data_IF_122459739396
#
_entry.id   IF_122459739396
#
_cell.length_a   1.000
_cell.length_b   1.000
_cell.length_c   1.000
_cell.angle_alpha   90.00
_cell.angle_beta   90.00
_cell.angle_gamma   90.00
#
_symmetry.space_group_name_H-M   'P 1'
#
loop_
_entity.id
_entity.type
_entity.pdbx_description
1 polymer ?
#
# COMPACT_ATOMS: atom_id res chain seq x y z
N UNK A 1 -32.27 -28.69 -26.19
CA UNK A 1 -33.45 -28.72 -25.40
C UNK A 1 -33.68 -28.14 -24.10
N UNK A 2 -34.39 -27.35 -23.73
CA UNK A 2 -34.39 -26.59 -22.93
C UNK A 2 -35.71 -27.20 -21.78
N UNK A 3 -35.11 -28.25 -20.32
CA UNK A 3 -36.21 -28.63 -20.08
C UNK A 3 -36.50 -27.70 -18.87
N UNK A 4 -37.22 -27.26 -18.98
CA UNK A 4 -38.43 -25.90 -17.51
C UNK A 4 -38.36 -26.73 -16.31
N UNK A 5 -37.30 -26.49 -15.73
CA UNK A 5 -37.38 -26.75 -13.94
C UNK A 5 -38.23 -25.12 -13.60
N UNK A 6 -39.45 -25.14 -13.71
CA UNK A 6 -39.98 -24.10 -12.64
C UNK A 6 -39.80 -22.43 -12.76
N UNK A 7 -40.33 -21.84 -13.97
CA UNK A 7 -40.65 -20.45 -13.61
C UNK A 7 -39.43 -19.65 -14.00
N UNK A 8 -37.95 -19.92 -13.57
CA UNK A 8 -36.78 -19.29 -13.59
C UNK A 8 -35.96 -19.87 -14.66
N UNK A 9 -35.15 -18.94 -15.26
CA UNK A 9 -34.35 -19.25 -16.61
C UNK A 9 -32.72 -19.12 -15.29
N UNK A 10 -31.77 -20.16 -15.95
CA UNK A 10 -30.66 -19.68 -15.35
C UNK A 10 -30.10 -18.68 -14.79
N UNK A 11 -30.27 -17.80 -15.88
CA UNK A 11 -29.57 -16.31 -15.13
C UNK A 11 -30.02 -15.91 -13.94
N UNK A 12 -31.80 -15.95 -13.68
CA UNK A 12 -32.27 -15.91 -12.51
C UNK A 12 -31.95 -16.88 -11.55
N UNK A 13 -31.98 -17.72 -11.21
CA UNK A 13 -31.55 -18.66 -10.37
C UNK A 13 -29.60 -18.34 -9.99
N UNK A 14 -29.24 -17.92 -10.95
CA UNK A 14 -27.76 -17.43 -10.41
C UNK A 14 -27.49 -16.11 -9.69
N UNK A 15 -28.75 -15.10 -10.31
CA UNK A 15 -28.64 -14.27 -9.98
C UNK A 15 -29.68 -13.66 -8.19
N UNK A 16 -30.41 -15.06 -7.72
CA UNK A 16 -30.58 -15.40 -6.48
C UNK A 16 -29.64 -15.84 -6.06
N UNK A 17 -28.76 -16.19 -6.07
CA UNK A 17 -27.37 -16.51 -4.97
C UNK A 17 -26.76 -15.38 -5.12
N UNK A 18 -26.58 -14.20 -5.32
CA UNK A 18 -25.63 -13.67 -5.57
C UNK A 18 -25.51 -12.85 -4.31
N UNK A 19 -27.05 -11.95 -3.62
CA UNK A 19 -26.58 -11.11 -2.56
C UNK A 19 -26.37 -12.47 -1.52
N UNK A 20 -26.78 -13.62 -1.35
CA UNK A 20 -26.37 -14.77 -0.63
C UNK A 20 -24.90 -14.97 -0.65
N UNK A 21 -24.14 -14.87 -1.37
CA UNK A 21 -22.70 -15.37 -1.60
C UNK A 21 -21.96 -13.92 -1.15
N UNK A 22 -22.56 -13.14 -1.32
CA UNK A 22 -22.14 -11.26 -1.04
C UNK A 22 -22.18 -11.36 0.73
N UNK A 23 -22.87 -11.77 1.07
CA UNK A 23 -23.27 -11.94 2.80
C UNK A 23 -22.75 -12.98 3.69
N UNK A 24 -22.23 -14.01 2.90
CA UNK A 24 -21.71 -14.77 3.71
C UNK A 24 -20.49 -15.05 3.95
N UNK A 25 -21.01 -15.32 5.26
CA UNK A 25 -19.42 -14.88 6.50
C UNK A 25 -18.59 -15.50 6.63
N UNK A 26 -18.64 -17.24 6.66
CA UNK A 26 -17.54 -18.03 6.69
C UNK A 26 -18.25 -19.52 6.10
N UNK A 27 -16.99 -20.57 5.73
CA UNK A 27 -16.83 -21.57 5.01
C UNK A 27 -17.79 -22.61 5.48
N UNK A 28 -18.88 -22.50 6.50
CA UNK A 28 -19.60 -23.42 6.90
C UNK A 28 -21.21 -22.77 6.22
N UNK A 29 -21.76 -22.05 6.02
CA UNK A 29 -22.55 -20.96 5.47
C UNK A 29 -22.20 -21.08 3.61
N UNK A 30 -20.72 -21.11 3.35
CA UNK A 30 -20.59 -21.43 1.96
C UNK A 30 -21.05 -22.71 1.50
N UNK A 31 -20.49 -23.84 2.14
CA UNK A 31 -20.57 -25.19 2.02
C UNK A 31 -22.54 -25.35 1.72
N UNK A 32 -22.94 -24.93 2.87
CA UNK A 32 -24.05 -24.53 2.86
C UNK A 32 -25.21 -24.26 1.47
N UNK A 33 -24.47 -23.29 1.01
CA UNK A 33 -25.07 -22.73 -0.33
C UNK A 33 -24.43 -23.20 -1.31
N UNK A 34 -23.49 -23.46 -1.15
CA UNK A 34 -22.99 -24.46 -2.33
C UNK A 34 -23.61 -26.05 -2.64
N UNK A 35 -24.27 -26.29 -1.55
CA UNK A 35 -24.99 -27.97 -1.39
C UNK A 35 -26.12 -27.14 -2.38
N UNK A 36 -26.97 -26.23 -1.95
CA UNK A 36 -28.13 -25.70 -2.70
C UNK A 36 -27.71 -25.61 -4.37
N UNK A 37 -26.75 -25.27 -4.19
CA UNK A 37 -25.97 -24.64 -5.81
C UNK A 37 -26.39 -25.78 -6.70
N UNK A 38 -25.82 -27.37 -6.09
CA UNK A 38 -25.92 -28.32 -6.62
C UNK A 38 -27.04 -29.05 -6.87
N UNK A 39 -27.78 -28.74 -5.63
CA UNK A 39 -29.38 -29.38 -5.96
C UNK A 39 -30.49 -28.39 -7.13
N UNK A 40 -29.72 -27.15 -7.30
CA UNK A 40 -30.47 -26.29 -8.56
C UNK A 40 -29.64 -26.97 -10.16
N UNK A 41 -28.69 -28.08 -9.96
CA UNK A 41 -27.80 -28.35 -11.11
C UNK A 41 -27.11 -26.99 -11.75
N UNK A 42 -26.66 -26.19 -10.57
CA UNK A 42 -25.91 -24.82 -11.16
C UNK A 42 -24.06 -25.32 -10.41
N UNK A 43 -23.84 -26.42 -10.17
CA UNK A 43 -22.33 -26.27 -9.82
C UNK A 43 -21.63 -26.01 -11.18
N UNK A 44 -21.93 -26.62 -12.59
CA UNK A 44 -21.36 -26.02 -13.97
C UNK A 44 -21.27 -24.64 -14.11
N UNK A 45 -21.63 -23.74 -13.25
CA UNK A 45 -22.07 -21.86 -13.37
C UNK A 45 -20.07 -21.68 -13.21
N UNK A 46 -19.81 -21.28 -13.96
CA UNK A 46 -18.51 -20.37 -14.01
C UNK A 46 -18.79 -19.34 -13.21
N UNK A 47 -19.53 -18.54 -13.08
CA UNK A 47 -20.09 -17.48 -12.72
C UNK A 47 -20.06 -17.46 -11.48
N UNK A 48 -21.15 -18.51 -11.03
CA UNK A 48 -21.64 -18.81 -9.11
C UNK A 48 -20.33 -18.96 -8.27
N UNK A 49 -19.49 -19.93 -9.05
CA UNK A 49 -17.89 -21.09 -8.35
C UNK A 49 -17.34 -19.74 -8.70
N UNK A 50 -17.14 -18.81 -9.45
CA UNK A 50 -15.93 -17.69 -8.87
C UNK A 50 -16.22 -16.99 -7.91
N UNK A 51 -17.95 -16.73 -8.16
CA UNK A 51 -18.26 -15.64 -6.47
C UNK A 51 -17.75 -16.65 -5.39
N UNK A 52 -17.99 -17.70 -5.49
CA UNK A 52 -17.64 -18.75 -4.25
C UNK A 52 -16.62 -18.94 -4.06
N UNK A 53 -15.28 -19.01 -4.87
CA UNK A 53 -14.21 -18.71 -5.09
C UNK A 53 -13.61 -17.23 -3.95
N UNK A 54 -13.76 -16.32 -4.69
CA UNK A 54 -13.94 -14.66 -3.87
C UNK A 54 -14.08 -14.90 -2.36
N UNK A 55 -15.31 -15.96 -2.15
CA UNK A 55 -15.54 -15.84 -0.62
C UNK A 55 -14.27 -16.97 0.28
N UNK A 56 -13.99 -17.83 -0.09
CA UNK A 56 -12.89 -18.36 -0.63
C UNK A 56 -11.58 -17.58 0.13
N UNK A 57 -11.28 -16.75 -0.76
CA UNK A 57 -10.46 -15.67 -1.06
C UNK A 57 -9.82 -15.08 0.52
N UNK A 58 -11.66 -14.41 1.04
CA UNK A 58 -11.62 -13.96 1.91
C UNK A 58 -11.12 -14.54 3.21
N UNK A 59 -11.96 -15.89 3.02
CA UNK A 59 -11.70 -16.82 3.95
C UNK A 59 -10.73 -17.61 4.77
N UNK A 60 -9.58 -17.57 3.97
CA UNK A 60 -8.59 -18.59 3.81
C UNK A 60 -8.88 -20.18 3.55
N UNK A 61 -10.12 -20.28 2.54
CA UNK A 61 -10.13 -21.73 2.26
C UNK A 61 -9.54 -21.97 1.13
N UNK A 62 -8.77 -21.95 0.79
CA UNK A 62 -7.76 -22.42 -0.29
C UNK A 62 -8.19 -23.92 -0.93
N UNK A 63 -8.27 -24.81 0.22
CA UNK A 63 -8.56 -26.05 -0.17
C UNK A 63 -9.69 -26.61 -0.78
N UNK A 64 -11.26 -25.88 -0.21
CA UNK A 64 -12.33 -25.67 -0.84
C UNK A 64 -12.57 -24.98 -1.81
N UNK A 65 -11.32 -23.88 -2.30
CA UNK A 65 -11.70 -22.84 -3.37
C UNK A 65 -11.22 -23.84 -4.54
N UNK A 66 -10.04 -24.93 -4.24
CA UNK A 66 -9.36 -26.11 -5.51
C UNK A 66 -10.50 -26.81 -5.82
N UNK A 67 -11.42 -27.17 -4.55
CA UNK A 67 -12.60 -28.28 -4.67
C UNK A 67 -13.79 -27.59 -5.94
N UNK A 68 -14.26 -26.65 -5.69
CA UNK A 68 -15.02 -25.63 -6.12
C UNK A 68 -14.39 -25.56 -7.74
N UNK A 69 -13.10 -25.56 -7.76
CA UNK A 69 -12.70 -25.22 -9.40
C UNK A 69 -12.78 -26.65 -10.29
N UNK A 70 -12.22 -27.76 -9.37
CA UNK A 70 -11.74 -29.23 -10.06
C UNK A 70 -12.98 -30.14 -10.02
N UNK A 71 -14.67 -29.47 -9.84
CA UNK A 71 -15.86 -30.09 -10.32
C UNK A 71 -16.08 -29.04 -11.51
N UNK A 72 -15.27 -28.29 -11.78
CA UNK A 72 -16.35 -27.55 -13.26
C UNK A 72 -15.86 -28.20 -14.43
N UNK A 73 -16.68 -28.53 -15.13
CA UNK A 73 -15.84 -29.30 -16.07
C UNK A 73 -15.33 -28.34 -17.33
N UNK A 74 -15.53 -26.77 -17.20
CA UNK A 74 -14.77 -26.39 -18.41
C UNK A 74 -14.91 -24.88 -17.90
N UNK A 75 -13.30 -24.60 -17.09
CA UNK A 75 -13.37 -23.63 -16.52
C UNK A 75 -12.85 -22.46 -17.50
N UNK A 76 -13.36 -21.10 -17.58
CA UNK A 76 -13.02 -19.94 -18.00
C UNK A 76 -11.76 -19.31 -17.57
N UNK A 77 -12.19 -18.30 -18.27
CA UNK A 77 -10.33 -16.95 -17.88
C UNK A 77 -10.69 -16.37 -16.47
N UNK A 78 -12.28 -16.03 -16.11
CA UNK A 78 -12.93 -15.64 -14.86
C UNK A 78 -12.00 -16.11 -13.84
N UNK A 79 -12.60 -17.42 -14.29
CA UNK A 79 -12.56 -18.60 -12.58
C UNK A 79 -11.05 -18.67 -12.75
N UNK A 80 -10.13 -18.58 -13.51
CA UNK A 80 -8.84 -19.28 -13.27
C UNK A 80 -8.24 -18.05 -12.69
N UNK A 81 -8.74 -16.29 -13.33
CA UNK A 81 -8.18 -15.40 -12.78
C UNK A 81 -8.92 -15.22 -11.04
N UNK A 82 -9.86 -15.59 -10.95
CA UNK A 82 -10.33 -15.87 -9.54
C UNK A 82 -9.34 -16.92 -8.97
N UNK A 83 -8.70 -18.20 -9.16
CA UNK A 83 -8.03 -18.97 -8.76
C UNK A 83 -6.72 -18.70 -8.44
N UNK A 84 -5.96 -17.49 -9.52
CA UNK A 84 -4.41 -16.95 -9.26
C UNK A 84 -5.01 -15.58 -8.10
N UNK A 85 -5.53 -14.94 -8.74
CA UNK A 85 -5.97 -13.95 -7.45
C UNK A 85 -6.00 -14.56 -5.35
N UNK A 86 -6.61 -15.67 -5.66
CA UNK A 86 -7.13 -15.95 -4.25
C UNK A 86 -5.97 -16.93 -3.64
N UNK A 87 -4.90 -17.69 -4.68
CA UNK A 87 -3.63 -18.11 -4.22
C UNK A 87 -2.49 -17.37 -4.00
N UNK A 88 -2.53 -15.86 -4.74
CA UNK A 88 -1.85 -15.08 -4.34
C UNK A 88 -1.74 -14.03 -3.41
N UNK A 89 -3.16 -13.90 -2.96
CA UNK A 89 -3.12 -12.61 -1.88
C UNK A 89 -3.02 -13.97 -0.60
N UNK A 90 -3.00 -14.98 -0.67
CA UNK A 90 -3.02 -15.95 0.61
C UNK A 90 -1.29 -16.76 1.08
N UNK A 91 -0.58 -16.00 -0.12
CA UNK A 91 0.98 -16.57 0.30
C UNK A 91 0.91 -18.15 -0.53
N UNK A 92 0.33 -18.51 -1.34
CA UNK A 92 -0.26 -19.67 -2.15
C UNK A 92 0.11 -19.52 -3.55
N UNK A 93 2.06 -18.74 -3.70
CA UNK A 93 2.61 -18.25 -4.91
C UNK A 93 3.01 -19.52 -6.02
N UNK A 94 2.71 -20.71 -5.35
CA UNK A 94 3.44 -21.83 -6.41
C UNK A 94 2.29 -22.20 -6.97
N UNK A 95 1.42 -22.39 -6.20
CA UNK A 95 -0.16 -22.73 -6.43
C UNK A 95 -0.62 -21.73 -7.66
N UNK A 96 -0.93 -20.54 -7.71
CA UNK A 96 -0.74 -19.08 -8.32
C UNK A 96 -0.35 -19.31 -9.39
N UNK A 97 0.75 -19.78 -9.74
CA UNK A 97 2.10 -19.83 -10.96
C UNK A 97 1.28 -21.46 -11.42
N UNK A 98 0.76 -22.36 -10.70
CA UNK A 98 0.70 -23.70 -11.59
C UNK A 98 -0.53 -23.28 -12.24
N UNK A 99 -1.43 -22.78 -11.97
CA UNK A 99 -2.97 -22.04 -12.55
C UNK A 99 -2.43 -21.46 -13.40
N UNK A 100 -1.56 -20.09 -13.46
CA UNK A 100 -0.67 -19.59 -14.83
C UNK A 100 -0.84 -20.61 -15.99
N UNK A 101 0.48 -21.78 -15.28
CA UNK A 101 1.19 -22.30 -16.34
C UNK A 101 0.18 -23.25 -17.39
N UNK A 102 -0.92 -24.03 -16.10
CA UNK A 102 -2.16 -24.21 -16.66
C UNK A 102 -3.16 -23.57 -17.85
N UNK A 103 -3.40 -22.31 -17.52
CA UNK A 103 -3.75 -21.32 -18.65
C UNK A 103 -3.32 -21.23 -19.83
N UNK A 104 -1.83 -21.19 -19.64
CA UNK A 104 -1.40 -21.20 -20.46
C UNK A 104 -0.52 -22.07 -21.41
N UNK A 105 -1.10 -23.18 -21.32
CA UNK A 105 -1.29 -24.58 -21.83
C UNK A 105 -3.28 -24.49 -22.85
N UNK A 106 -3.86 -23.28 -22.48
CA UNK A 106 -5.14 -23.49 -22.84
C UNK A 106 -5.53 -22.69 -23.79
N UNK A 107 -3.98 -22.19 -24.27
CA UNK A 107 -4.37 -20.44 -25.12
C UNK A 107 -3.99 -21.03 -26.93
N UNK A 108 -3.96 -22.53 -27.10
CA UNK A 108 -3.85 -23.01 -28.48
C UNK A 108 -5.70 -22.15 -29.44
N UNK A 109 -4.84 -21.36 -30.17
CA UNK A 109 -5.69 -20.99 -31.10
C UNK A 109 -6.52 -21.88 -32.22
N UNK A 110 -6.10 -23.25 -31.75
CA UNK A 110 -7.13 -24.27 -32.62
C UNK A 110 -8.22 -24.95 -31.66
N UNK A 111 -8.20 -24.46 -30.55
CA UNK A 111 -8.93 -25.38 -29.39
C UNK A 111 -10.34 -24.53 -29.47
N UNK A 112 -11.37 -25.08 -29.59
CA UNK A 112 -12.88 -24.35 -29.44
C UNK A 112 -12.68 -23.06 -28.86
N UNK A 113 -12.54 -23.28 -27.63
CA UNK A 113 -12.70 -22.67 -26.49
C UNK A 113 -10.74 -21.90 -25.38
N UNK A 114 -9.91 -20.98 -26.54
CA UNK A 114 -8.78 -20.79 -26.10
C UNK A 114 -9.05 -19.98 -24.80
N UNK A 115 -8.14 -20.15 -23.59
CA UNK A 115 -7.66 -18.56 -22.26
C UNK A 115 -6.46 -18.18 -23.12
N UNK A 116 -6.82 -16.95 -22.62
CA UNK A 116 -5.60 -15.97 -22.71
C UNK A 116 -5.34 -15.53 -21.21
N UNK A 117 -4.19 -15.29 -20.96
CA UNK A 117 -4.10 -14.21 -19.76
C UNK A 117 -3.87 -13.02 -20.10
N UNK A 118 -4.54 -12.07 -19.21
CA UNK A 118 -5.60 -10.64 -19.56
C UNK A 118 -4.70 -9.82 -18.56
N UNK A 119 -5.50 -8.89 -18.44
CA UNK A 119 -4.95 -6.95 -17.60
C UNK A 119 -5.44 -7.90 -16.32
N UNK A 120 -6.04 -8.77 -15.99
CA UNK A 120 -6.49 -9.29 -14.73
C UNK A 120 -5.66 -10.65 -14.51
N UNK A 121 -4.92 -10.97 -14.83
CA UNK A 121 -3.66 -12.15 -14.65
C UNK A 121 -2.41 -11.60 -14.36
N UNK A 122 -2.26 -10.80 -15.01
CA UNK A 122 -0.96 -10.45 -14.87
C UNK A 122 -0.05 -9.76 -13.43
N UNK A 123 -0.89 -9.16 -12.68
CA UNK A 123 -0.68 -8.46 -11.10
C UNK A 123 0.06 -9.18 -10.41
N UNK A 124 -0.98 -10.02 -10.37
CA UNK A 124 -0.91 -11.33 -9.33
C UNK A 124 0.05 -12.34 -9.72
N UNK A 125 0.19 -12.97 -10.95
CA UNK A 125 1.48 -13.74 -11.42
C UNK A 125 2.59 -13.02 -11.25
N UNK A 126 3.06 -11.65 -11.77
CA UNK A 126 4.15 -11.11 -11.16
C UNK A 126 3.81 -10.85 -9.43
N UNK A 127 3.26 -10.47 -8.63
CA UNK A 127 3.52 -10.80 -7.32
C UNK A 127 3.79 -11.76 -6.96
N UNK A 128 3.08 -13.05 -7.68
CA UNK A 128 3.77 -14.38 -7.03
C UNK A 128 5.27 -14.82 -7.31
N UNK A 129 5.33 -14.23 -8.56
CA UNK A 129 7.10 -14.57 -8.74
C UNK A 129 8.00 -13.59 -8.13
N UNK A 130 7.30 -12.36 -7.62
CA UNK A 130 8.23 -11.05 -6.37
C UNK A 130 8.32 -12.27 -5.08
N UNK A 131 7.13 -12.95 -4.73
CA UNK A 131 6.97 -13.07 -3.64
C UNK A 131 8.00 -15.04 -3.34
N UNK A 132 8.28 -15.08 -4.75
CA UNK A 132 8.65 -16.79 -4.95
C UNK A 132 10.56 -16.51 -5.40
N UNK A 133 10.68 -14.88 -5.19
CA UNK A 133 11.73 -14.55 -5.97
C UNK A 133 12.86 -15.53 -7.39
N UNK A 134 11.86 -15.98 -7.90
CA UNK A 134 11.67 -16.91 -9.34
C UNK A 134 12.14 -15.53 -10.56
N UNK A 135 13.23 -15.31 -10.64
CA UNK A 135 13.60 -14.50 -11.53
C UNK A 135 13.49 -14.72 -13.34
N UNK A 136 13.91 -15.89 -13.29
CA UNK A 136 13.70 -16.68 -14.94
C UNK A 136 12.15 -16.25 -15.06
N UNK A 137 11.40 -17.08 -14.51
CA UNK A 137 10.19 -16.72 -14.86
C UNK A 137 9.53 -15.44 -14.43
N UNK A 138 9.83 -14.29 -13.40
CA UNK A 138 9.40 -13.12 -13.94
C UNK A 138 10.09 -12.62 -15.55
N UNK A 139 10.92 -12.58 -16.03
CA UNK A 139 11.42 -12.51 -17.01
C UNK A 139 10.48 -12.64 -18.38
N UNK A 140 9.89 -14.42 -18.47
CA UNK A 140 9.37 -14.60 -18.96
C UNK A 140 7.78 -13.65 -18.76
N UNK A 141 7.05 -13.45 -17.95
CA UNK A 141 5.89 -13.67 -17.73
C UNK A 141 6.00 -11.07 -17.94
N UNK A 142 7.31 -11.01 -17.65
CA UNK A 142 7.46 -9.57 -18.50
C UNK A 142 7.64 -9.68 -20.12
N UNK A 143 8.21 -10.41 -20.73
CA UNK A 143 7.68 -10.44 -21.88
C UNK A 143 6.30 -10.75 -22.51
N UNK A 144 6.18 -11.63 -21.77
CA UNK A 144 4.71 -12.09 -22.01
C UNK A 144 3.88 -10.44 -22.03
N UNK A 145 4.00 -9.62 -20.70
CA UNK A 145 3.24 -8.71 -20.96
C UNK A 145 3.31 -7.22 -21.87
N UNK A 146 4.77 -7.42 -21.98
CA UNK A 146 5.08 -7.02 -23.39
C UNK A 146 4.36 -7.18 -25.04
N UNK A 147 4.47 -8.33 -24.72
CA UNK A 147 3.51 -9.10 -26.05
C UNK A 147 2.27 -8.46 -26.03
N UNK A 148 1.59 -9.22 -25.12
CA UNK A 148 0.11 -9.30 -24.62
C UNK A 148 -0.99 -8.39 -24.09
N UNK A 149 0.10 -7.49 -23.17
CA UNK A 149 -0.50 -6.70 -22.26
C UNK A 149 -1.50 -5.59 -22.54
N UNK A 150 -1.24 -4.85 -21.68
CA UNK A 150 -1.91 -3.21 -22.20
C UNK A 150 -0.34 -2.38 -22.70
N UNK A 151 -0.48 -1.54 -23.33
CA UNK A 151 0.68 -0.93 -23.89
C UNK A 151 1.81 -0.07 -22.69
N UNK A 152 0.90 0.56 -21.62
CA UNK A 152 1.44 0.92 -20.55
C UNK A 152 0.62 1.20 -19.75
N UNK A 153 0.94 0.91 -18.30
CA UNK A 153 0.57 0.20 -17.19
C UNK A 153 0.94 0.53 -15.97
N UNK A 154 0.73 1.78 -15.27
CA UNK A 154 1.49 2.05 -14.03
C UNK A 154 1.62 1.12 -12.88
N UNK A 155 0.49 0.35 -12.45
CA UNK A 155 0.24 -0.70 -11.53
C UNK A 155 1.35 -1.87 -11.96
N UNK A 156 1.04 -2.53 -13.20
CA UNK A 156 1.64 -3.27 -13.82
C UNK A 156 3.61 -3.32 -13.73
N UNK A 157 3.94 -2.10 -14.00
CA UNK A 157 5.18 -1.61 -14.11
C UNK A 157 6.16 -0.87 -12.74
N UNK A 158 4.81 -0.90 -11.92
CA UNK A 158 5.59 -0.77 -10.46
C UNK A 158 5.80 -2.26 -9.87
N UNK A 159 4.89 -3.03 -10.17
CA UNK A 159 4.47 -4.82 -9.44
C UNK A 159 6.21 -5.47 -10.49
N UNK A 160 6.42 -4.93 -11.56
CA UNK A 160 7.64 -5.43 -12.15
C UNK A 160 8.81 -5.08 -11.66
N UNK A 161 9.14 -3.59 -11.31
CA UNK A 161 10.31 -2.85 -10.51
C UNK A 161 10.36 -3.59 -9.14
N UNK A 162 8.91 -4.00 -8.21
CA UNK A 162 9.20 -5.03 -7.15
C UNK A 162 9.90 -6.25 -7.35
N UNK A 163 9.08 -6.73 -8.42
CA UNK A 163 9.43 -8.21 -8.25
C UNK A 163 11.36 -8.37 -9.28
N UNK A 164 11.45 -7.70 -10.07
CA UNK A 164 12.81 -7.34 -10.47
C UNK A 164 13.97 -6.89 -9.18
N UNK A 165 13.38 -6.04 -8.05
CA UNK A 165 14.16 -5.68 -7.21
C UNK A 165 14.19 -6.56 -6.16
N UNK A 166 13.64 -7.46 -5.93
CA UNK A 166 13.11 -8.84 -5.03
C UNK A 166 14.42 -10.10 -5.57
N UNK A 167 14.31 -9.94 -7.01
CA UNK A 167 14.80 -11.06 -7.45
C UNK A 167 16.69 -10.36 -7.78
N UNK A 168 16.94 -9.03 -7.05
CA UNK A 168 17.97 -8.88 -7.18
C UNK A 168 18.74 -8.21 -8.14
N UNK A 169 17.97 -8.18 -9.50
CA UNK A 169 17.91 -7.43 -10.92
C UNK A 169 18.04 -6.53 -10.64
N UNK A 170 18.86 -5.49 -10.05
CA UNK A 170 18.57 -3.46 -10.44
C UNK A 170 18.74 -3.33 -11.91
N UNK A 171 19.38 -4.33 -12.72
CA UNK A 171 19.29 -3.86 -14.28
C UNK A 171 18.20 -3.81 -14.66
N UNK A 172 17.28 -4.81 -14.02
CA UNK A 172 15.57 -5.49 -14.44
C UNK A 172 15.03 -4.45 -14.21
N UNK A 173 15.00 -3.82 -13.19
CA UNK A 173 13.96 -3.20 -12.45
C UNK A 173 14.44 -1.14 -13.15
N UNK A 174 15.59 -1.03 -13.42
CA UNK A 174 16.16 0.24 -14.00
C UNK A 174 15.58 0.36 -15.51
N UNK A 175 15.54 -0.87 -16.24
CA UNK A 175 14.85 -0.82 -17.88
C UNK A 175 13.37 -1.07 -17.53
N UNK A 176 12.64 -1.37 -16.43
CA UNK A 176 11.19 -0.77 -16.52
C UNK A 176 11.16 0.48 -16.17
N UNK A 177 11.60 1.05 -15.02
CA UNK A 177 11.66 2.40 -14.36
C UNK A 177 12.09 3.41 -15.37
N UNK A 178 12.90 2.98 -16.40
CA UNK A 178 13.46 4.31 -17.51
C UNK A 178 12.14 4.48 -18.34
N UNK A 179 11.80 3.16 -19.00
CA UNK A 179 10.90 2.97 -19.68
C UNK A 179 9.23 3.32 -19.10
N UNK A 180 9.40 4.02 -18.42
CA UNK A 180 7.61 4.57 -17.76
C UNK A 180 7.58 5.88 -18.31
N UNK A 181 6.13 5.75 -18.65
CA UNK A 181 5.91 7.40 -18.82
C UNK A 181 5.48 8.47 -17.78
N UNK A 182 5.24 7.62 -17.05
CA UNK A 182 4.84 8.08 -15.67
C UNK A 182 5.12 7.68 -14.44
N UNK A 183 5.69 8.32 -13.65
CA UNK A 183 6.10 7.45 -12.66
C UNK A 183 5.77 8.05 -11.15
N UNK A 184 4.94 7.41 -10.57
CA UNK A 184 4.67 7.51 -9.15
C UNK A 184 5.35 7.20 -7.97
N UNK A 185 4.70 7.97 -6.52
CA UNK A 185 5.32 7.39 -5.37
C UNK A 185 5.97 6.23 -5.42
N UNK A 186 5.40 5.45 -5.96
CA UNK A 186 5.32 3.85 -6.08
C UNK A 186 7.47 3.52 -6.78
N UNK A 187 6.75 3.92 -7.82
CA UNK A 187 7.90 3.42 -8.57
C UNK A 187 9.51 3.97 -8.58
N UNK A 188 8.91 5.57 -7.90
CA UNK A 188 10.31 5.66 -6.76
C UNK A 188 10.87 5.24 -6.02
N UNK A 189 9.87 4.97 -4.97
CA UNK A 189 10.14 3.94 -3.54
C UNK A 189 10.54 2.61 -3.85
N UNK A 190 10.30 1.93 -4.57
CA UNK A 190 10.35 0.72 -5.14
C UNK A 190 12.13 0.45 -5.61
N UNK A 191 11.96 1.76 -6.35
CA UNK A 191 13.60 1.40 -7.19
C UNK A 191 14.41 2.12 -5.84
N UNK A 192 13.89 3.16 -5.41
CA UNK A 192 14.95 3.56 -4.34
C UNK A 192 15.69 1.91 -3.24
N UNK A 193 14.40 1.95 -2.92
CA UNK A 193 14.49 0.57 -1.71
C UNK A 193 15.60 -0.58 -2.36
N UNK A 194 15.03 -1.13 -3.98
CA UNK A 194 15.82 -1.84 -4.56
C UNK A 194 17.79 -1.27 -4.46
N UNK A 195 17.85 -0.38 -4.22
CA UNK A 195 19.26 0.56 -4.05
C UNK A 195 19.58 0.05 -2.79
N UNK A 196 18.37 0.72 -1.83
CA UNK A 196 19.16 0.65 -0.57
C UNK A 196 18.98 -0.39 0.30
N UNK A 197 18.18 -1.74 -0.41
CA UNK A 197 18.34 -3.38 -0.19
C UNK A 197 19.66 -4.16 -0.69
N UNK A 198 20.54 -3.98 -1.28
CA UNK A 198 22.34 -4.03 -1.73
C UNK A 198 23.11 -3.33 -1.63
N UNK A 199 22.76 -1.90 -0.36
CA UNK A 199 23.85 -1.29 0.20
C UNK A 199 23.93 -0.11 -0.66
N UNK A 200 23.66 -0.07 -1.90
CA UNK A 200 24.09 0.98 -3.20
C UNK A 200 23.70 2.59 -2.66
N UNK A 201 24.05 2.81 -1.44
CA UNK A 201 23.08 3.86 -0.60
C UNK A 201 23.58 5.25 -1.45
N UNK A 202 24.94 5.47 -2.40
CA UNK A 202 25.18 6.62 -3.04
C UNK A 202 24.26 6.55 -4.08
N UNK A 203 23.90 5.77 -4.74
CA UNK A 203 22.98 5.23 -6.15
C UNK A 203 21.08 5.48 -5.44
N UNK A 204 20.85 5.22 -4.47
CA UNK A 204 19.71 5.42 -3.88
C UNK A 204 19.81 6.79 -3.56
N UNK A 205 20.68 7.64 -2.62
CA UNK A 205 20.54 9.12 -2.39
C UNK A 205 20.17 9.76 -3.86
N UNK A 206 21.13 9.60 -5.18
CA UNK A 206 20.46 10.61 -6.32
C UNK A 206 19.43 10.13 -6.76
N UNK A 207 18.73 8.88 -6.60
CA UNK A 207 17.37 8.52 -6.71
C UNK A 207 16.47 9.38 -6.41
N UNK A 208 16.46 9.44 -4.77
CA UNK A 208 16.06 10.42 -4.12
C UNK A 208 16.11 11.79 -4.02
N UNK A 209 17.08 11.98 -4.26
CA UNK A 209 17.27 13.39 -4.70
C UNK A 209 16.50 13.93 -6.05
N UNK A 210 16.14 12.98 -6.79
CA UNK A 210 16.08 13.38 -8.41
C UNK A 210 14.07 12.94 -8.04
N UNK A 211 13.56 12.37 -6.94
CA UNK A 211 12.18 12.14 -6.94
C UNK A 211 11.30 13.72 -6.91
N UNK A 212 10.32 13.78 -7.69
CA UNK A 212 9.54 15.02 -7.93
C UNK A 212 8.83 15.41 -6.47
N UNK A 213 8.26 14.28 -5.57
CA UNK A 213 7.40 14.40 -4.63
C UNK A 213 8.16 13.72 -3.54
N UNK A 214 8.41 14.17 -2.54
CA UNK A 214 9.11 12.99 -0.78
C UNK A 214 8.02 12.55 -0.81
N UNK A 215 7.74 10.99 0.17
CA UNK A 215 6.83 10.23 0.86
C UNK A 215 7.42 10.24 1.89
N UNK A 216 6.77 9.92 3.05
CA UNK A 216 7.44 9.52 4.47
C UNK A 216 7.87 8.13 3.76
N UNK A 217 7.35 7.38 2.97
CA UNK A 217 8.00 6.16 2.53
C UNK A 217 9.39 6.16 2.44
N UNK A 218 9.77 7.12 1.20
CA UNK A 218 10.74 7.28 0.77
C UNK A 218 11.82 8.19 1.64
N UNK A 219 11.24 8.91 2.47
CA UNK A 219 12.54 9.20 3.64
C UNK A 219 12.39 8.52 4.74
N UNK A 220 11.53 7.73 5.01
CA UNK A 220 12.00 6.28 6.08
C UNK A 220 12.79 5.22 5.24
N UNK A 221 12.78 4.85 3.93
CA UNK A 221 13.82 3.77 3.53
C UNK A 221 15.11 4.61 3.08
N UNK A 222 15.60 6.05 3.01
CA UNK A 222 16.81 6.42 3.38
C UNK A 222 17.37 6.16 4.71
N UNK A 223 16.70 6.76 5.54
CA UNK A 223 17.28 6.94 6.79
C UNK A 223 17.31 5.43 7.43
N UNK A 224 16.35 4.38 7.18
CA UNK A 224 16.16 2.92 8.24
C UNK A 224 17.78 2.59 7.13
N UNK A 225 17.96 2.83 5.20
CA UNK A 225 19.43 2.15 4.91
C UNK A 225 20.39 2.89 5.23
N UNK A 226 20.54 3.99 5.42
CA UNK A 226 21.72 4.73 6.13
C UNK A 226 21.60 4.15 7.62
N UNK A 227 21.05 3.96 8.43
CA UNK A 227 21.36 3.45 9.39
C UNK A 227 21.47 1.62 9.30
N UNK A 228 21.32 0.95 9.10
CA UNK A 228 21.26 -0.39 8.32
C UNK A 228 22.93 -0.57 8.06
N UNK A 229 23.55 0.42 7.52
CA UNK A 229 24.97 0.46 6.78
C UNK A 229 25.92 1.51 8.18
N UNK A 230 25.05 1.31 8.50
CA UNK A 230 26.29 2.41 9.47
C UNK A 230 26.31 3.88 9.73
N UNK A 231 25.65 4.65 8.21
CA UNK A 231 26.12 6.07 8.01
C UNK A 231 25.18 6.72 8.72
N UNK A 232 25.39 6.87 10.05
CA UNK A 232 24.42 7.26 11.12
C UNK A 232 24.76 8.94 10.79
N UNK A 233 25.53 9.96 10.35
CA UNK A 233 25.19 11.20 10.15
C UNK A 233 24.69 11.48 9.06
N UNK A 234 24.42 10.69 7.61
CA UNK A 234 23.68 10.77 6.40
C UNK A 234 22.60 10.51 6.49
N UNK A 235 22.14 9.65 7.86
CA UNK A 235 20.46 9.44 8.41
C UNK A 235 20.39 10.84 9.09
N UNK A 236 21.19 11.37 10.28
CA UNK A 236 20.73 12.65 10.64
C UNK A 236 20.10 13.46 9.55
N UNK A 237 21.15 13.50 8.54
CA UNK A 237 20.82 14.73 7.58
C UNK A 237 19.77 14.32 7.37
N UNK A 238 19.37 13.45 6.52
CA UNK A 238 18.11 12.63 5.56
C UNK A 238 16.52 13.51 6.59
N UNK A 239 16.67 12.96 8.09
CA UNK A 239 15.86 13.50 8.79
C UNK A 239 15.49 14.68 9.05
N UNK A 240 16.82 15.16 9.25
CA UNK A 240 16.83 16.61 9.56
C UNK A 240 16.32 17.33 8.80
N UNK A 241 16.27 16.94 7.01
CA UNK A 241 15.64 17.49 5.97
C UNK A 241 14.38 17.05 5.68
N UNK A 242 13.78 16.32 6.06
CA UNK A 242 12.49 15.48 6.25
C UNK A 242 11.86 16.80 7.30
N UNK A 243 12.18 16.67 8.54
CA UNK A 243 11.37 17.70 9.64
C UNK A 243 11.30 19.45 9.18
N UNK A 244 12.59 19.66 8.27
CA UNK A 244 12.35 21.15 7.77
C UNK A 244 11.43 21.15 6.46
N UNK A 245 11.18 20.04 5.89
CA UNK A 245 10.03 20.20 4.92
C UNK A 245 8.20 20.21 5.54
N UNK A 246 8.70 19.76 7.08
CA UNK A 246 7.35 19.70 7.78
C UNK A 246 6.43 18.30 7.71
N UNK A 247 7.43 17.52 7.18
CA UNK A 247 6.86 16.14 7.33
C UNK A 247 6.80 15.44 8.52
N UNK A 248 6.03 15.98 9.60
CA UNK A 248 6.21 14.80 10.65
C UNK A 248 5.44 13.36 10.44
N UNK A 249 6.31 12.47 11.10
CA UNK A 249 6.52 10.75 11.52
C UNK A 249 5.04 10.60 12.18
N UNK A 250 3.76 10.30 11.01
CA UNK A 250 3.07 10.01 11.95
C UNK A 250 3.10 8.50 12.80
N UNK A 251 2.36 8.77 13.96
CA UNK A 251 2.34 7.18 15.25
C UNK A 251 1.79 6.29 14.40
N UNK A 252 0.98 5.86 13.46
CA UNK A 252 0.27 4.87 12.83
C UNK A 252 1.31 4.34 12.12
N UNK A 253 2.31 4.32 12.00
CA UNK A 253 3.29 3.23 10.68
C UNK A 253 4.57 2.71 11.98
N UNK A 254 4.42 2.18 13.14
CA UNK A 254 4.94 1.98 14.32
C UNK A 254 6.33 0.98 13.53
N UNK A 255 5.83 0.00 12.75
CA UNK A 255 6.50 -1.07 12.01
C UNK A 255 7.58 -0.89 10.83
N UNK A 256 7.75 0.27 10.00
CA UNK A 256 8.54 1.13 9.27
C UNK A 256 9.40 1.69 9.90
N UNK A 257 9.35 2.22 11.50
CA UNK A 257 9.74 3.26 12.41
C UNK A 257 10.97 2.77 12.71
N UNK A 258 11.46 1.55 12.69
CA UNK A 258 12.53 0.80 13.79
C UNK A 258 14.03 2.02 13.06
N UNK A 259 14.56 2.26 12.50
CA UNK A 259 15.24 3.48 11.96
C UNK A 259 15.40 4.39 12.54
N UNK A 260 13.65 5.03 12.20
CA UNK A 260 14.01 6.38 12.73
C UNK A 260 13.90 7.07 14.04
N UNK A 261 13.38 4.98 15.27
CA UNK A 261 13.38 5.23 16.20
C UNK A 261 14.48 4.84 16.96
N UNK A 262 15.59 4.51 16.42
CA UNK A 262 17.08 4.07 16.75
C UNK A 262 17.64 5.42 16.35
N UNK A 263 17.06 5.89 14.96
CA UNK A 263 17.70 7.59 15.00
C UNK A 263 17.29 8.35 16.44
N UNK A 264 16.17 8.25 17.08
CA UNK A 264 15.62 9.51 17.74
C UNK A 264 16.44 8.80 19.35
N UNK A 265 16.53 7.67 19.54
CA UNK A 265 17.89 6.88 20.67
C UNK A 265 19.04 7.05 20.80
N UNK A 266 19.52 7.44 19.17
CA UNK A 266 20.95 7.90 18.89
C UNK A 266 21.16 8.77 19.37
N UNK A 267 20.05 10.34 18.90
CA UNK A 267 20.27 11.45 19.06
C UNK A 267 20.19 11.62 20.12
N UNK A 268 19.13 11.19 21.49
CA UNK A 268 19.10 11.03 22.83
C UNK A 268 20.49 10.54 23.17
N UNK A 269 21.17 9.74 22.63
CA UNK A 269 22.39 9.58 23.63
C UNK A 269 23.30 9.80 23.57
N UNK A 270 23.30 10.61 22.24
CA UNK A 270 24.56 11.75 21.67
C UNK A 270 24.40 12.97 22.28
N UNK A 271 23.43 13.57 23.29
CA UNK A 271 24.14 14.72 23.36
C UNK A 271 23.85 15.79 22.45
N UNK A 272 22.87 15.12 21.46
CA UNK A 272 22.54 16.41 19.94
C UNK A 272 21.89 17.58 20.60
N UNK A 273 22.10 18.69 21.43
CA UNK A 273 20.74 19.21 22.12
C UNK A 273 20.31 20.16 20.75
N UNK A 274 19.17 19.77 20.30
CA UNK A 274 18.12 20.63 19.49
C UNK A 274 18.79 21.99 19.49
N UNK A 275 18.83 22.61 18.84
CA UNK A 275 18.68 24.14 18.68
C UNK A 275 16.97 24.38 18.92
N UNK A 276 16.31 24.70 19.68
CA UNK A 276 15.12 25.09 19.91
C UNK A 276 14.85 26.06 18.15
N UNK A 277 13.81 25.90 17.92
CA UNK A 277 13.21 26.56 16.74
C UNK A 277 13.13 28.53 17.54
N UNK A 278 14.00 29.03 17.29
CA UNK A 278 13.99 30.42 17.83
C UNK A 278 12.96 31.73 17.05
N UNK A 279 12.37 32.35 17.43
CA UNK A 279 12.11 33.65 16.39
C UNK A 279 12.56 34.83 17.23
N UNK A 280 12.80 36.08 16.88
CA UNK A 280 13.32 36.86 17.06
C UNK A 280 11.98 38.26 17.13
N UNK A 281 11.76 38.54 18.00
CA UNK A 281 10.33 39.65 17.89
C UNK A 281 10.79 40.69 18.42
N UNK A 282 10.47 42.33 17.88
CA UNK A 282 10.85 43.36 18.04
C UNK A 282 9.36 43.59 19.06
N UNK A 283 9.53 44.27 20.15
CA UNK A 283 8.81 44.90 21.02
C UNK A 283 9.46 46.02 21.49
N UNK A 284 9.01 47.28 21.19
CA UNK A 284 9.51 48.74 22.19
C UNK A 284 11.21 49.14 21.81
N UNK A 285 11.47 48.77 19.98
CA UNK A 285 13.06 48.61 19.97
C UNK A 285 14.10 47.58 20.49
N UNK A 286 13.50 46.88 21.25
CA UNK A 286 14.29 45.55 21.39
C UNK A 286 13.70 44.48 20.89
N UNK A 287 14.73 43.76 19.91
CA UNK A 287 15.00 42.20 19.47
C UNK A 287 14.96 41.32 20.75
N UNK A 288 14.09 41.02 20.99
CA UNK A 288 13.40 39.71 21.90
C UNK A 288 14.01 38.67 21.17
N UNK A 289 14.62 37.29 21.62
CA UNK A 289 14.75 36.06 20.90
C UNK A 289 13.80 35.05 21.67
N UNK A 290 12.61 34.42 21.57
CA UNK A 290 11.38 33.53 22.18
C UNK A 290 12.10 32.09 21.55
N UNK A 291 12.44 31.10 21.96
CA UNK A 291 13.35 30.12 22.07
C UNK A 291 11.58 28.88 22.48
N UNK A 292 11.58 27.94 21.73
CA UNK A 292 10.40 27.19 21.44
C UNK A 292 10.68 26.31 22.96
N UNK A 293 9.73 26.02 23.77
CA UNK A 293 9.94 25.64 25.31
C UNK A 293 11.05 26.35 26.18
N UNK A 294 11.52 27.73 25.93
CA UNK A 294 11.82 28.21 26.61
C UNK A 294 10.77 29.14 27.83
N UNK A 295 10.91 29.31 29.28
CA UNK A 295 10.11 29.30 30.02
C UNK A 295 10.93 30.52 31.27
N UNK A 296 11.91 30.93 30.94
CA UNK A 296 13.04 31.83 31.18
C UNK A 296 12.44 33.92 31.32
N UNK A 297 11.42 33.70 30.40
CA UNK A 297 10.94 34.99 30.09
C UNK A 297 10.27 35.17 31.23
N UNK A 298 10.11 36.24 31.47
CA UNK A 298 8.88 37.34 32.33
C UNK A 298 7.23 37.20 31.15
N UNK A 299 6.81 36.99 31.85
CA UNK A 299 5.25 36.28 31.41
C UNK A 299 4.99 35.48 30.57
N UNK A 300 6.06 34.06 30.40
CA UNK A 300 5.99 33.28 29.78
C UNK A 300 5.09 32.10 29.85
N UNK A 301 4.37 31.91 31.42
CA UNK A 301 3.54 31.38 31.71
C UNK A 301 2.09 32.14 31.63
N UNK A 302 2.00 33.29 30.59
CA UNK A 302 0.74 33.67 30.32
C UNK A 302 0.58 33.42 29.17
N UNK A 303 1.61 33.71 28.51
CA UNK A 303 1.44 32.97 26.73
C UNK A 303 1.48 31.86 26.71
N UNK A 304 2.07 31.07 27.47
CA UNK A 304 1.81 29.48 27.02
C UNK A 304 0.25 29.47 27.24
N UNK A 305 -0.56 30.07 28.48
CA UNK A 305 -2.18 29.84 29.30
C UNK A 305 -2.75 30.56 28.20
N UNK A 306 -2.43 31.28 27.10
CA UNK A 306 -2.79 31.85 26.04
C UNK A 306 -2.95 31.30 24.95
N UNK A 307 -1.96 30.36 24.65
CA UNK A 307 -1.63 29.81 23.60
C UNK A 307 -2.61 28.43 23.62
N UNK A 308 -2.82 28.05 25.25
CA UNK A 308 -3.79 26.99 25.17
C UNK A 308 -5.43 27.32 25.17
N UNK A 309 -5.60 28.45 25.72
CA UNK A 309 -6.59 29.24 25.53
C UNK A 309 -7.51 29.41 23.86
N UNK A 310 -6.23 30.16 22.82
CA UNK A 310 -6.58 30.06 21.44
C UNK A 310 -6.51 28.66 20.89
N UNK A 311 -5.59 27.69 21.27
CA UNK A 311 -5.81 26.34 20.66
C UNK A 311 -6.94 25.60 21.01
N UNK A 312 -7.82 25.80 22.06
CA UNK A 312 -9.15 24.77 23.10
C UNK A 312 -10.18 25.87 22.34
N UNK A 313 -10.10 27.05 21.88
CA UNK A 313 -11.29 27.88 20.58
C UNK A 313 -10.80 27.34 19.25
N UNK A 314 -10.11 26.80 18.88
CA UNK A 314 -9.97 26.41 17.36
C UNK A 314 -10.54 25.18 16.99
N UNK A 315 -11.71 24.67 18.00
CA UNK A 315 -12.11 23.40 18.01
C UNK A 315 -13.75 23.79 18.47
N UNK A 316 -13.81 25.24 18.74
CA UNK A 316 -15.76 25.07 18.60
C UNK A 316 -15.83 26.46 17.81
N UNK A 317 -16.28 25.86 16.31
CA UNK A 317 -17.05 26.71 15.91
C UNK A 317 -18.77 27.10 16.44
N UNK A 318 -18.85 27.91 17.34
CA UNK A 318 -19.76 28.50 17.90
C UNK A 318 -20.20 29.56 17.35
N UNK A 319 -20.80 30.51 16.83
CA UNK A 319 -21.45 32.06 16.59
C UNK A 319 -21.78 32.89 17.47
N UNK A 320 -21.25 32.53 18.46
CA UNK A 320 -22.36 33.01 20.03
C UNK A 320 -21.66 33.58 20.94
N UNK A 321 -20.08 33.62 20.84
CA UNK A 321 -19.87 34.33 22.02
C UNK A 321 -18.90 35.56 21.40
N UNK A 322 -19.32 36.46 21.36
CA UNK A 322 -19.52 37.99 21.31
C UNK A 322 -19.63 38.75 23.05
N UNK A 323 -18.72 39.40 22.99
CA UNK A 323 -18.80 39.73 24.20
C UNK A 323 -18.07 39.41 25.10
N UNK A 324 -16.87 39.58 26.46
CA UNK A 324 -16.66 40.99 26.92
C UNK A 324 -15.32 41.14 27.01
N UNK A 325 -14.68 42.60 26.63
CA UNK A 325 -13.81 43.32 27.26
C UNK A 325 -14.68 44.82 26.94
N UNK A 326 -14.16 45.84 28.17
CA UNK A 326 -13.09 46.10 29.77
C UNK A 326 -13.62 47.02 30.29
N UNK A 327 -14.35 47.11 31.25
CA UNK A 327 -14.08 48.33 32.39
C UNK A 327 -13.90 47.73 33.69
N UNK A 328 -12.68 48.31 34.18
CA UNK A 328 -12.52 49.75 34.81
C UNK A 328 -11.16 49.70 34.82
N UNK A 329 -10.81 50.55 34.79
CA UNK A 329 -9.34 51.74 35.44
C UNK A 329 -9.39 52.36 36.29
N UNK A 330 -8.13 52.50 37.03
CA UNK A 330 -7.99 53.10 38.32
C UNK A 330 -7.78 52.43 39.46
N UNK A 331 -6.72 52.95 40.32
CA UNK A 331 -6.55 52.95 41.68
C UNK A 331 -5.66 51.58 42.18
N UNK A 332 -4.19 51.66 42.66
CA UNK A 332 -3.42 51.95 43.46
C UNK A 332 -2.05 52.23 43.16
N UNK A 333 -1.36 53.60 42.89
CA UNK A 333 -0.25 53.90 43.73
C UNK A 333 -0.36 53.50 45.31
N UNK A 334 0.46 52.55 45.77
CA UNK A 334 0.89 52.66 47.35
C UNK A 334 2.38 52.11 47.60
#
# INVERSE_FOLDING_TARGET
>A
MATRIGAFNIRELENFFVPILQNCKNIVELKSIHARVIKYSLSQSNFLVTKMVDVCDKSEDLGYASLLFNQVKEPNGYLYNAMIRAYTHNEGYTSAILFYKEMLRLKDPERENPIFPDRFTFPFVIKSCSGLVCYNLGKQIHAHLCKFGPKSNITMENALIDMYTKCESLLGAHKVFEGMVERDAISWNSIISGHVGVGQMRKARALFDSMPYRTIVSWTAMISGYTRFGSYADAVDVFRQMQIVGVEPDEINLGKWDGVSRMRKLIKSKSMKKTPGSSLIDINNVVQEFVSWDDSKPFSRDIFWLLEVLTSHRDTTDPRIIEIMPEDGSECLG
#
